data_IF_894641130201
#
_entry.id   IF_894641130201
#
_cell.length_a   1.000
_cell.length_b   1.000
_cell.length_c   1.000
_cell.angle_alpha   90.00
_cell.angle_beta   90.00
_cell.angle_gamma   90.00
#
_symmetry.space_group_name_H-M   'P 1'
#
loop_
_entity.id
_entity.type
_entity.pdbx_description
1 polymer ?
#
# COMPACT_ATOMS: atom_id res chain seq x y z
N UNK A 1 30.86 12.22 -12.81
CA UNK A 1 29.76 12.47 -12.52
C UNK A 1 29.13 11.48 -12.62
N UNK A 2 28.85 11.15 -11.29
CA UNK A 2 27.40 9.88 -10.73
C UNK A 2 26.27 10.53 -11.01
N UNK A 3 25.35 10.23 -11.45
CA UNK A 3 23.67 10.81 -11.66
C UNK A 3 23.57 10.85 -10.32
N UNK A 4 22.57 11.77 -10.11
CA UNK A 4 21.83 12.35 -8.39
C UNK A 4 21.04 11.14 -8.19
N UNK A 5 20.33 10.62 -9.12
CA UNK A 5 19.24 9.44 -8.82
C UNK A 5 20.44 8.18 -8.57
N UNK A 6 21.35 8.16 -8.48
CA UNK A 6 22.39 6.70 -8.16
C UNK A 6 23.11 7.36 -6.90
N UNK A 7 23.41 8.81 -6.59
CA UNK A 7 23.84 8.18 -5.47
C UNK A 7 22.77 8.75 -4.80
N UNK A 8 21.82 9.31 -4.31
CA UNK A 8 20.86 8.87 -3.48
C UNK A 8 20.59 7.70 -3.06
N UNK A 9 21.09 6.74 -4.12
CA UNK A 9 20.44 5.36 -3.97
C UNK A 9 21.80 4.66 -2.74
N UNK A 10 22.83 5.07 -2.53
CA UNK A 10 23.91 4.81 -1.65
C UNK A 10 23.24 5.31 -0.22
N UNK A 11 22.93 6.58 -0.18
CA UNK A 11 22.49 7.53 0.55
C UNK A 11 21.18 6.40 1.15
N UNK A 12 20.51 6.47 0.72
CA UNK A 12 19.04 6.00 1.38
C UNK A 12 19.27 4.39 2.16
N UNK A 13 20.40 4.19 1.43
CA UNK A 13 20.71 2.84 2.03
C UNK A 13 21.44 2.61 3.47
N UNK A 14 22.32 4.08 4.10
CA UNK A 14 23.18 4.53 4.59
C UNK A 14 21.96 4.70 5.67
N UNK A 15 21.19 5.57 5.36
CA UNK A 15 20.73 6.26 5.85
C UNK A 15 19.12 4.95 6.72
N UNK A 16 18.62 4.30 5.52
CA UNK A 16 17.67 3.36 6.52
C UNK A 16 18.60 2.06 7.48
N UNK A 17 19.93 1.91 7.21
CA UNK A 17 20.52 1.04 7.88
C UNK A 17 20.85 1.44 9.27
N UNK A 18 21.42 3.10 9.38
CA UNK A 18 21.06 3.83 10.71
C UNK A 18 19.74 3.86 11.89
N UNK A 19 19.05 3.94 10.70
CA UNK A 19 17.54 4.06 11.44
C UNK A 19 17.00 2.87 11.69
N UNK A 20 17.07 1.57 11.28
CA UNK A 20 17.16 0.45 11.28
C UNK A 20 18.09 -0.41 12.42
N UNK A 21 18.86 -0.08 12.24
CA UNK A 21 20.48 -0.83 13.58
C UNK A 21 21.08 1.10 14.40
N UNK A 22 21.18 0.31 15.53
CA UNK A 22 20.80 -0.89 16.23
C UNK A 22 19.43 -1.33 16.83
N UNK A 23 19.54 -2.54 16.42
CA UNK A 23 18.04 -3.26 16.55
C UNK A 23 17.32 -3.13 18.05
N UNK A 24 16.14 -1.88 17.72
CA UNK A 24 15.43 -2.08 18.86
C UNK A 24 13.90 -2.60 18.19
N UNK A 25 13.33 -3.52 19.18
CA UNK A 25 11.70 -3.67 18.85
C UNK A 25 10.85 -2.97 19.21
N UNK A 26 10.57 -2.03 19.31
CA UNK A 26 9.72 -0.96 19.82
C UNK A 26 10.09 -0.16 18.48
N UNK A 27 11.34 -0.03 18.26
CA UNK A 27 11.16 0.90 17.04
C UNK A 27 10.78 0.36 15.82
N UNK A 28 11.14 -0.82 15.45
CA UNK A 28 10.94 -1.92 14.55
C UNK A 28 9.41 -2.23 14.40
N UNK A 29 8.67 -2.76 15.44
CA UNK A 29 7.25 -2.63 15.25
C UNK A 29 6.22 -1.45 15.47
N UNK A 30 6.75 -0.42 15.79
CA UNK A 30 6.44 0.99 15.50
C UNK A 30 6.46 1.17 13.95
N UNK A 31 7.57 1.40 13.29
CA UNK A 31 8.06 1.15 11.54
C UNK A 31 7.23 0.09 10.90
N UNK A 32 7.11 -1.02 11.65
CA UNK A 32 6.42 -2.43 10.72
C UNK A 32 4.80 -1.26 11.02
N UNK A 33 4.08 -1.21 11.81
CA UNK A 33 2.88 -0.56 12.07
C UNK A 33 2.59 0.15 11.42
N UNK A 34 3.58 1.36 11.08
CA UNK A 34 3.50 2.48 9.90
C UNK A 34 3.44 1.90 8.64
N UNK A 35 4.63 1.39 8.05
CA UNK A 35 4.57 0.10 6.95
C UNK A 35 3.43 -0.55 6.65
N UNK A 36 2.47 -0.85 7.34
CA UNK A 36 1.25 -2.16 7.11
C UNK A 36 0.47 -1.10 6.49
N UNK A 37 0.54 -0.02 6.50
CA UNK A 37 -0.67 1.54 6.06
C UNK A 37 0.15 2.22 4.78
N UNK A 38 0.77 2.11 5.22
CA UNK A 38 2.15 2.57 3.93
C UNK A 38 1.98 1.73 2.70
N UNK A 39 2.31 0.93 2.60
CA UNK A 39 2.68 -0.43 1.57
C UNK A 39 1.64 -0.95 1.49
N UNK A 40 0.70 -0.56 2.19
CA UNK A 40 -0.87 -0.84 1.64
C UNK A 40 -0.61 -2.67 1.88
N UNK A 41 -2.52 -3.02 2.21
CA UNK A 41 -2.18 -4.60 2.03
C UNK A 41 -1.84 -5.13 0.22
N UNK A 42 -1.60 -4.48 -0.53
CA UNK A 42 -0.82 -4.42 -1.66
C UNK A 42 -0.46 -3.22 -2.69
N UNK A 43 0.25 -2.69 -1.68
CA UNK A 43 0.91 -1.09 -2.14
C UNK A 43 2.26 -1.12 -2.43
N UNK A 44 3.14 -2.34 -3.25
CA UNK A 44 3.85 -1.90 -4.35
C UNK A 44 3.55 -2.15 -5.29
N UNK A 45 3.25 -1.13 -6.81
CA UNK A 45 3.08 -1.15 -7.47
C UNK A 45 3.50 -2.03 -8.44
N UNK A 46 2.51 -3.03 -9.36
CA UNK A 46 2.60 -4.15 -10.21
C UNK A 46 2.21 -5.43 -9.61
N UNK A 47 1.47 -6.04 -10.06
CA UNK A 47 1.12 -7.69 -9.69
C UNK A 47 0.51 -7.76 -8.69
N UNK A 48 -1.28 -7.75 -8.77
CA UNK A 48 -2.12 -8.64 -8.54
C UNK A 48 -1.93 -8.97 -6.86
N UNK A 49 -2.56 -8.66 -6.14
CA UNK A 49 -3.52 -9.50 -4.87
C UNK A 49 -3.91 -10.97 -6.08
N UNK A 50 -2.93 -11.62 -6.50
CA UNK A 50 -3.81 -13.23 -6.65
C UNK A 50 -3.92 -13.72 -5.45
N UNK A 51 -4.84 -13.49 -4.69
CA UNK A 51 -5.49 -14.29 -3.99
C UNK A 51 -6.24 -15.33 -5.25
N UNK A 52 -5.37 -16.10 -5.76
CA UNK A 52 -5.47 -17.42 -6.18
C UNK A 52 -7.04 -18.10 -5.46
N UNK A 53 -7.99 -17.63 -5.76
CA UNK A 53 -9.64 -18.39 -5.06
C UNK A 53 -9.80 -18.40 -6.51
N UNK A 54 -9.32 -19.86 -6.97
CA UNK A 54 -9.38 -20.63 -7.81
C UNK A 54 -11.44 -21.29 -7.61
N UNK A 55 -12.13 -20.14 -7.18
CA UNK A 55 -13.45 -20.78 -7.57
C UNK A 55 -13.55 -21.59 -8.68
N UNK A 56 -14.09 -22.50 -8.34
CA UNK A 56 -14.35 -23.60 -9.57
C UNK A 56 -15.79 -23.25 -10.54
N UNK A 57 -15.32 -22.62 -11.33
CA UNK A 57 -16.45 -22.09 -12.17
C UNK A 57 -16.82 -23.52 -13.29
N UNK A 58 -17.40 -24.38 -11.89
CA UNK A 58 -17.91 -25.56 -12.44
C UNK A 58 -19.56 -25.46 -12.85
N UNK A 59 -19.86 -25.39 -13.89
CA UNK A 59 -21.06 -24.94 -14.41
C UNK A 59 -22.23 -26.03 -13.63
N UNK A 60 -22.40 -26.25 -12.76
CA UNK A 60 -23.07 -27.51 -11.57
C UNK A 60 -23.58 -26.45 -11.34
N UNK A 61 -25.48 -26.30 -11.35
CA UNK A 61 -25.83 -26.01 -10.34
C UNK A 61 -26.13 -26.92 -9.16
N UNK A 62 -25.18 -26.50 -8.00
CA UNK A 62 -25.02 -27.62 -7.09
C UNK A 62 -26.25 -26.47 -6.46
N UNK A 63 -27.49 -27.49 -6.44
CA UNK A 63 -28.34 -27.04 -5.49
C UNK A 63 -28.48 -27.35 -3.88
N UNK A 64 -27.60 -26.42 -3.49
CA UNK A 64 -27.40 -26.14 -2.18
C UNK A 64 -29.24 -26.69 -1.45
N UNK A 65 -29.09 -27.73 -0.57
CA UNK A 65 -30.61 -28.33 0.23
C UNK A 65 -31.13 -26.79 1.01
N UNK A 66 -31.68 -26.15 -0.21
CA UNK A 66 -32.50 -24.91 1.00
C UNK A 66 -32.68 -25.34 2.49
N UNK A 67 -33.84 -26.41 2.31
CA UNK A 67 -34.11 -26.87 3.84
C UNK A 67 -33.69 -26.68 4.66
N UNK A 68 -32.33 -27.35 4.39
CA UNK A 68 -31.25 -27.36 5.65
C UNK A 68 -30.46 -26.26 6.42
N UNK A 69 -30.90 -24.80 5.82
CA UNK A 69 -30.58 -23.74 6.63
C UNK A 69 -31.60 -23.40 7.55
N UNK A 70 -31.36 -23.01 8.35
CA UNK A 70 -32.49 -22.36 9.50
C UNK A 70 -33.17 -21.39 8.68
N UNK A 71 -34.61 -21.65 9.30
CA UNK A 71 -36.05 -20.78 8.51
C UNK A 71 -35.46 -18.77 8.77
N UNK A 72 -34.63 -18.49 9.46
CA UNK A 72 -34.21 -16.77 9.09
C UNK A 72 -32.97 -16.71 7.01
N UNK A 73 -32.86 -17.54 6.95
CA UNK A 73 -32.08 -17.61 5.21
C UNK A 73 -33.00 -17.51 4.78
N UNK A 74 -33.62 -16.20 4.22
CA UNK A 74 -34.75 -15.98 2.58
C UNK A 74 -33.99 -15.70 2.03
N UNK A 75 -34.10 -15.63 0.57
CA UNK A 75 -33.56 -15.21 -0.30
C UNK A 75 -33.29 -13.51 -0.15
N UNK A 76 -33.99 -12.87 0.51
CA UNK A 76 -34.18 -11.37 0.85
C UNK A 76 -33.10 -11.59 1.84
N UNK A 77 -33.07 -12.00 2.78
CA UNK A 77 -32.25 -12.09 4.10
C UNK A 77 -30.34 -12.30 3.35
N UNK A 78 -30.50 -13.27 2.81
CA UNK A 78 -29.13 -13.36 1.86
C UNK A 78 -28.80 -11.96 1.19
N UNK A 79 -29.55 -11.77 0.32
CA UNK A 79 -29.09 -10.42 -0.37
C UNK A 79 -29.00 -9.18 0.27
N UNK A 80 -29.81 -8.75 1.64
CA UNK A 80 -29.28 -7.86 2.55
C UNK A 80 -28.02 -8.18 3.40
N UNK A 81 -28.18 -9.27 3.39
CA UNK A 81 -26.15 -9.62 4.00
C UNK A 81 -25.10 -9.61 3.27
N UNK A 82 -25.09 -9.86 1.94
CA UNK A 82 -24.32 -9.62 1.55
C UNK A 82 -24.20 -7.96 0.93
N UNK A 83 -25.56 -7.40 0.81
CA UNK A 83 -24.93 -5.95 0.80
C UNK A 83 -24.56 -5.17 1.82
N UNK A 84 -24.73 -5.86 3.05
CA UNK A 84 -24.12 -5.32 4.56
C UNK A 84 -22.87 -5.77 4.58
N UNK A 85 -22.37 -6.65 4.11
CA UNK A 85 -20.56 -7.61 4.08
C UNK A 85 -20.33 -6.29 3.14
N UNK A 86 -21.14 -5.92 1.97
CA UNK A 86 -20.01 -5.38 0.81
C UNK A 86 -19.84 -4.01 1.32
N UNK A 87 -20.99 -3.33 2.07
CA UNK A 87 -21.05 -1.60 2.88
C UNK A 87 -19.91 -1.87 4.11
N UNK A 88 -19.67 -3.09 4.98
CA UNK A 88 -18.76 -3.26 5.82
C UNK A 88 -17.49 -3.04 5.20
N UNK A 89 -16.99 -4.02 4.22
CA UNK A 89 -16.17 -4.06 3.19
C UNK A 89 -15.67 -2.80 2.53
N UNK A 90 -16.13 -1.96 2.15
CA UNK A 90 -16.32 -0.80 1.86
C UNK A 90 -15.97 0.53 2.82
N UNK A 91 -16.64 0.30 4.03
CA UNK A 91 -16.19 1.20 5.00
C UNK A 91 -14.78 0.89 5.86
N UNK A 92 -14.43 -0.69 6.23
CA UNK A 92 -13.18 -0.84 6.14
C UNK A 92 -11.97 -0.59 5.28
N UNK A 93 -12.42 -0.98 3.87
CA UNK A 93 -11.28 -0.28 2.63
C UNK A 93 -10.81 1.36 2.64
N UNK A 94 -12.26 2.18 3.44
CA UNK A 94 -12.23 3.64 3.41
C UNK A 94 -11.52 3.80 4.40
N UNK A 95 -11.38 3.29 5.50
CA UNK A 95 -10.97 3.43 6.60
C UNK A 95 -9.17 3.24 6.74
N UNK A 96 -9.34 1.98 6.32
CA UNK A 96 -7.79 1.77 5.55
C UNK A 96 -6.80 2.90 4.96
N UNK A 97 -7.73 3.23 3.92
CA UNK A 97 -7.16 4.10 3.07
C UNK A 97 -6.80 5.27 3.64
N UNK A 98 -7.80 5.78 4.84
CA UNK A 98 -7.31 7.17 5.53
C UNK A 98 -6.42 6.93 6.16
N UNK A 99 -6.09 6.06 6.85
CA UNK A 99 -5.20 6.07 7.87
C UNK A 99 -3.90 5.92 7.10
N UNK A 100 -3.82 5.35 6.06
CA UNK A 100 -2.79 5.16 5.21
C UNK A 100 -2.29 6.60 4.42
N UNK A 101 -2.97 7.75 4.21
CA UNK A 101 -2.86 8.74 3.96
C UNK A 101 -2.22 9.62 5.22
N UNK A 102 -2.99 9.56 6.16
CA UNK A 102 -2.01 10.13 7.20
C UNK A 102 -0.76 9.29 7.75
N UNK A 103 -0.58 8.28 7.42
CA UNK A 103 0.70 7.53 8.01
C UNK A 103 1.83 7.51 6.79
N UNK A 104 1.50 8.23 5.56
CA UNK A 104 2.82 8.81 4.74
C UNK A 104 3.26 9.78 5.34
N UNK A 105 2.56 10.54 6.05
CA UNK A 105 3.05 11.87 6.71
C UNK A 105 4.32 11.43 8.29
N UNK A 106 3.08 10.90 8.91
CA UNK A 106 4.03 10.20 10.01
C UNK A 106 5.12 8.80 9.44
N UNK A 107 5.45 9.07 8.51
CA UNK A 107 6.64 7.83 7.92
C UNK A 107 7.61 9.09 7.62
N UNK A 108 7.47 10.26 7.00
CA UNK A 108 8.09 11.24 6.60
C UNK A 108 8.62 11.64 8.15
N UNK A 109 8.34 12.00 8.99
CA UNK A 109 8.66 13.11 10.38
C UNK A 109 9.01 11.74 10.91
N UNK A 110 9.21 10.81 10.94
CA UNK A 110 9.61 9.00 11.43
C UNK A 110 11.09 9.09 10.89
N UNK A 111 11.50 9.14 9.33
CA UNK A 111 12.32 8.79 8.55
C UNK A 111 13.62 10.22 8.82
N UNK A 112 12.70 11.17 8.98
CA UNK A 112 13.39 12.49 8.70
C UNK A 112 14.11 12.79 10.40
N UNK A 113 13.18 12.24 11.20
CA UNK A 113 13.80 12.52 12.64
C UNK A 113 14.36 11.48 13.64
N UNK A 114 14.36 10.24 13.28
CA UNK A 114 14.99 9.11 13.44
C UNK A 114 14.40 8.72 14.92
N UNK A 115 13.07 9.53 15.28
CA UNK A 115 12.46 9.19 16.57
C UNK A 115 10.98 8.90 16.03
N UNK A 116 10.61 7.10 16.18
CA UNK A 116 9.76 6.65 15.80
C UNK A 116 8.43 6.92 16.95
N UNK A 117 7.72 7.94 16.66
CA UNK A 117 6.52 8.13 17.20
C UNK A 117 5.32 8.34 16.73
N UNK A 118 4.09 7.76 17.11
CA UNK A 118 2.96 7.65 15.84
C UNK A 118 2.19 8.54 16.67
N UNK A 119 1.71 8.75 17.65
CA UNK A 119 0.78 9.72 18.25
C UNK A 119 0.73 10.93 18.24
N UNK A 120 1.83 11.85 18.38
CA UNK A 120 1.93 12.75 17.98
C UNK A 120 1.96 13.45 16.52
N UNK A 121 3.14 12.92 15.93
CA UNK A 121 2.93 12.76 14.06
C UNK A 121 1.45 13.18 13.80
N UNK A 122 0.89 11.52 14.21
CA UNK A 122 -0.59 11.59 13.63
C UNK A 122 -1.45 12.56 13.93
N UNK A 123 -1.76 12.92 14.87
CA UNK A 123 -2.52 14.21 15.10
C UNK A 123 -2.14 15.39 14.37
N UNK A 124 -0.51 15.73 14.28
CA UNK A 124 0.00 17.07 13.93
C UNK A 124 -0.60 17.16 12.40
N UNK A 125 -0.13 16.11 11.54
CA UNK A 125 -0.43 15.99 10.13
C UNK A 125 -1.59 15.28 9.72
N UNK A 126 -2.88 15.07 10.41
CA UNK A 126 -4.32 14.93 10.21
C UNK A 126 -4.57 15.31 8.85
N UNK A 127 -4.87 16.75 9.00
CA UNK A 127 -5.55 17.65 8.11
C UNK A 127 -4.60 17.67 6.72
N UNK A 128 -3.38 17.59 6.98
CA UNK A 128 -2.59 16.99 5.36
C UNK A 128 -2.92 15.45 5.38
N UNK A 129 -3.44 14.49 6.00
CA UNK A 129 -3.75 13.15 5.15
C UNK A 129 -4.80 13.37 5.12
N UNK A 130 -5.85 14.13 5.50
CA UNK A 130 -7.41 14.76 4.77
C UNK A 130 -6.97 15.38 3.83
N UNK A 131 -6.45 16.34 3.40
CA UNK A 131 -6.73 16.24 2.16
C UNK A 131 -5.70 15.80 1.18
N UNK A 132 -4.65 14.72 1.19
CA UNK A 132 -4.34 13.72 0.70
C UNK A 132 -5.38 12.71 0.31
N UNK A 133 -5.95 11.79 1.35
CA UNK A 133 -7.18 11.48 1.36
C UNK A 133 -8.36 11.52 0.11
N UNK A 134 -8.69 13.07 0.28
CA UNK A 134 -9.61 13.90 -0.41
C UNK A 134 -9.37 13.77 -1.63
N UNK A 135 -7.94 13.86 -2.31
CA UNK A 135 -7.62 13.80 -3.65
C UNK A 135 -7.49 12.18 -4.16
N UNK A 136 -7.10 11.39 -3.40
CA UNK A 136 -7.21 9.99 -3.82
C UNK A 136 -8.41 9.16 -3.74
N UNK A 137 -8.79 9.79 -2.80
CA UNK A 137 -10.43 9.15 -2.99
C UNK A 137 -11.41 9.76 -4.02
N UNK A 138 -11.19 11.20 -4.55
CA UNK A 138 -11.59 11.85 -5.62
C UNK A 138 -10.68 11.37 -6.95
N UNK A 139 -10.16 11.12 -7.13
CA UNK A 139 -8.74 10.54 -8.38
C UNK A 139 -9.60 9.15 -8.61
N UNK A 140 -9.75 8.24 -7.07
CA UNK A 140 -10.29 6.85 -7.29
C UNK A 140 -11.92 6.53 -8.02
N UNK A 141 -12.54 8.16 -7.67
CA UNK A 141 -14.56 7.87 -7.76
C UNK A 141 -13.95 8.66 -9.31
N UNK A 142 -13.31 9.12 -10.13
CA UNK A 142 -12.81 9.76 -11.70
C UNK A 142 -12.61 8.83 -11.97
N UNK A 143 -11.77 7.81 -11.92
CA UNK A 143 -11.34 6.69 -12.62
C UNK A 143 -12.59 5.49 -12.79
N UNK A 144 -13.15 5.67 -11.73
CA UNK A 144 -14.37 4.65 -11.47
C UNK A 144 -15.45 4.96 -12.87
N UNK A 145 -15.43 6.05 -12.21
CA UNK A 145 -16.57 7.31 -13.21
C UNK A 145 -16.28 6.53 -14.56
N UNK A 146 -14.88 6.95 -15.18
CA UNK A 146 -14.76 6.85 -16.72
C UNK A 146 -14.64 5.25 -17.39
N UNK A 147 -14.53 4.35 -15.97
CA UNK A 147 -14.72 2.80 -16.46
C UNK A 147 -16.26 2.24 -16.02
N UNK A 148 -17.41 3.00 -15.22
CA UNK A 148 -18.11 2.27 -15.24
C UNK A 148 -19.30 3.02 -15.92
N UNK A 149 -19.22 3.77 -15.92
CA UNK A 149 -20.31 4.95 -17.08
C UNK A 149 -20.90 4.18 -18.51
N UNK A 150 -19.11 4.11 -19.08
CA UNK A 150 -19.81 2.92 -20.91
C UNK A 150 -20.00 2.02 -20.20
N UNK A 151 -19.93 0.85 -19.22
CA UNK A 151 -20.29 -0.70 -18.83
C UNK A 151 -21.59 -0.09 -18.24
N UNK A 152 -22.20 0.78 -17.23
CA UNK A 152 -23.53 1.08 -16.78
C UNK A 152 -24.51 1.38 -18.22
N UNK A 153 -23.94 2.46 -19.14
CA UNK A 153 -24.68 2.71 -20.48
C UNK A 153 -25.25 1.42 -21.17
N UNK A 154 -24.62 -0.04 -21.19
CA UNK A 154 -24.73 -0.94 -21.83
C UNK A 154 -25.51 -1.43 -21.06
N UNK A 155 -25.34 -1.84 -19.82
CA UNK A 155 -26.26 -2.55 -19.15
C UNK A 155 -27.54 -2.04 -18.92
N UNK A 156 -27.81 -1.12 -18.52
CA UNK A 156 -28.92 -0.08 -18.13
C UNK A 156 -29.88 -0.16 -19.99
N UNK A 157 -29.28 -0.62 -20.85
CA UNK A 157 -29.88 -0.30 -22.07
C UNK A 157 -30.17 0.48 -22.83
N UNK A 158 -29.34 1.76 -22.04
CA UNK A 158 -29.09 2.54 -23.21
C UNK A 158 -28.36 2.59 -24.61
N UNK A 159 -27.49 1.55 -24.61
CA UNK A 159 -26.99 1.36 -25.84
C UNK A 159 -27.45 -0.31 -26.22
N UNK A 160 -27.59 -0.34 -27.48
CA UNK A 160 -27.97 -1.63 -27.86
C UNK A 160 -26.64 -2.90 -27.85
N UNK A 161 -26.58 -4.01 -27.75
CA UNK A 161 -25.44 -5.31 -27.35
C UNK A 161 -25.41 -5.29 -28.85
N UNK A 162 -24.62 -5.16 -29.62
CA UNK A 162 -23.87 -5.46 -30.95
C UNK A 162 -22.76 -5.93 -31.00
N UNK A 163 -22.26 -6.67 -31.83
CA UNK A 163 -21.03 -7.29 -31.84
C UNK A 163 -20.11 -5.45 -32.26
N UNK A 164 -20.33 -4.92 -32.98
CA UNK A 164 -19.72 -3.64 -33.18
C UNK A 164 -19.17 -2.33 -31.57
N UNK A 165 -20.37 -2.83 -30.62
CA UNK A 165 -20.30 -2.43 -28.93
C UNK A 165 -19.18 -3.34 -28.55
N UNK A 166 -19.46 -5.07 -28.59
CA UNK A 166 -18.53 -5.66 -28.58
C UNK A 166 -17.06 -5.42 -28.70
N UNK A 167 -16.95 -5.30 -30.09
CA UNK A 167 -15.67 -4.31 -30.71
C UNK A 167 -15.08 -3.34 -29.97
N UNK A 168 -15.32 -2.15 -29.41
CA UNK A 168 -15.15 -1.18 -28.76
C UNK A 168 -14.64 -1.43 -27.32
N UNK A 169 -15.10 -2.90 -26.69
CA UNK A 169 -14.62 -3.17 -25.58
C UNK A 169 -13.05 -3.16 -25.32
N UNK A 170 -12.55 -3.28 -26.94
CA UNK A 170 -10.84 -4.11 -26.60
C UNK A 170 -10.46 -2.53 -27.20
N UNK A 171 -10.68 -1.26 -27.14
CA UNK A 171 -10.11 0.16 -27.24
C UNK A 171 -10.42 1.04 -25.79
N UNK A 172 -11.93 0.12 -25.16
CA UNK A 172 -12.01 0.95 -23.66
C UNK A 172 -10.85 0.24 -23.00
N UNK A 173 -10.59 -1.25 -22.93
CA UNK A 173 -9.90 -1.90 -22.22
C UNK A 173 -8.52 -1.29 -22.06
N UNK A 174 -7.88 -1.04 -23.47
CA UNK A 174 -6.72 -0.69 -23.38
C UNK A 174 -6.87 1.08 -22.89
N UNK A 175 -7.58 1.77 -23.01
CA UNK A 175 -7.72 3.26 -22.19
C UNK A 175 -8.14 2.68 -21.04
N UNK A 176 -8.59 2.09 -20.68
CA UNK A 176 -8.35 1.86 -18.95
C UNK A 176 -6.89 1.29 -18.48
N UNK A 177 -6.62 0.74 -18.97
CA UNK A 177 -4.75 0.20 -18.74
C UNK A 177 -4.00 1.06 -18.89
N UNK A 178 -4.07 2.05 -19.84
CA UNK A 178 -3.39 3.37 -19.87
C UNK A 178 -3.64 4.31 -18.78
N UNK A 179 -5.06 4.71 -18.34
CA UNK A 179 -5.60 5.72 -17.78
C UNK A 179 -4.72 4.98 -16.05
N UNK A 180 -5.00 3.49 -16.05
CA UNK A 180 -4.91 3.31 -14.38
C UNK A 180 -3.29 3.11 -14.99
N UNK A 181 -2.29 2.89 -15.26
CA UNK A 181 -1.17 3.35 -15.73
C UNK A 181 -0.44 4.83 -15.21
N UNK A 182 -1.20 5.42 -16.04
CA UNK A 182 -1.27 6.81 -15.71
C UNK A 182 -1.44 7.49 -14.22
N UNK A 183 -2.38 6.87 -13.46
CA UNK A 183 -3.16 7.18 -12.27
C UNK A 183 -1.92 6.69 -11.61
N UNK A 184 -1.45 5.42 -11.60
CA UNK A 184 -0.40 4.81 -10.68
C UNK A 184 1.01 5.49 -10.73
N UNK A 185 1.16 6.31 -11.84
CA UNK A 185 2.39 7.12 -12.28
C UNK A 185 2.39 8.18 -10.76
N UNK A 186 0.93 8.88 -11.52
CA UNK A 186 0.76 9.99 -10.34
C UNK A 186 0.09 9.96 -9.00
N UNK A 187 -0.08 8.83 -8.63
CA UNK A 187 -0.58 8.43 -6.90
C UNK A 187 1.01 8.44 -6.64
N UNK A 188 2.10 7.59 -7.40
CA UNK A 188 3.06 7.08 -6.73
C UNK A 188 4.10 8.73 -6.50
N UNK A 189 4.16 9.84 -7.96
CA UNK A 189 4.70 10.57 -7.43
C UNK A 189 4.15 11.81 -6.66
N UNK A 190 3.16 11.37 -6.62
CA UNK A 190 2.28 12.58 -4.79
C UNK A 190 2.55 12.06 -3.66
N UNK A 191 3.05 10.74 -3.39
CA UNK A 191 3.53 10.37 -2.29
C UNK A 191 4.78 10.19 -2.32
N UNK A 192 5.76 10.44 -3.16
CA UNK A 192 7.02 10.68 -3.01
C UNK A 192 7.98 11.83 -2.77
N UNK A 193 6.90 12.49 -3.38
CA UNK A 193 7.58 14.09 -3.94
C UNK A 193 6.64 15.13 -3.11
N UNK A 194 5.55 15.11 -3.27
CA UNK A 194 4.35 16.17 -2.89
C UNK A 194 4.08 16.07 -1.48
N UNK A 195 4.02 14.72 -1.20
CA UNK A 195 3.74 14.75 0.28
C UNK A 195 4.95 15.48 1.28
N UNK A 196 6.34 14.85 1.11
CA UNK A 196 7.64 15.82 1.80
C UNK A 196 7.10 17.58 1.32
N UNK A 197 7.26 17.30 0.14
CA UNK A 197 6.84 18.93 0.36
C UNK A 197 5.73 19.89 0.67
N UNK A 198 4.69 19.16 0.96
CA UNK A 198 3.60 19.64 1.73
C UNK A 198 3.66 19.25 3.27
N UNK A 199 4.94 18.61 3.37
CA UNK A 199 5.66 18.78 5.22
C UNK A 199 6.65 20.08 5.30
N UNK A 200 7.26 20.35 4.40
CA UNK A 200 8.32 21.44 4.13
C UNK A 200 8.26 22.78 4.22
N UNK A 201 7.24 22.62 3.29
CA UNK A 201 6.40 23.89 3.21
C UNK A 201 5.31 24.36 3.80
N UNK A 202 4.50 23.88 4.64
CA UNK A 202 3.24 23.48 4.64
C UNK A 202 1.71 23.92 3.98
N UNK A 203 1.97 23.38 2.70
CA UNK A 203 1.20 23.55 1.75
C UNK A 203 0.09 22.51 1.00
N UNK A 204 -0.75 23.47 1.29
CA UNK A 204 -2.02 22.29 0.55
C UNK A 204 -1.93 21.41 -0.62
N UNK A 205 -2.24 19.76 -1.29
CA UNK A 205 -1.41 19.10 -2.27
C UNK A 205 -1.38 19.69 -3.41
N UNK A 206 -2.24 20.52 -4.12
CA UNK A 206 -2.85 21.14 -5.70
C UNK A 206 -1.63 22.51 -5.58
N UNK A 207 -0.88 23.04 -4.59
CA UNK A 207 -0.54 24.42 -4.42
C UNK A 207 1.34 23.26 -4.38
N UNK A 208 1.56 22.19 -3.85
CA UNK A 208 2.54 21.42 -3.76
C UNK A 208 2.88 20.54 -5.08
N UNK A 209 2.10 20.62 -5.56
CA UNK A 209 2.03 19.78 -6.88
C UNK A 209 2.24 21.13 -7.85
N UNK A 210 2.02 22.29 -8.07
CA UNK A 210 2.59 23.21 -9.12
C UNK A 210 4.10 23.80 -8.29
N UNK A 211 3.99 23.45 -7.20
CA UNK A 211 5.71 23.57 -6.75
C UNK A 211 6.54 22.67 -7.03
N UNK A 212 6.84 20.83 -7.27
CA UNK A 212 7.21 20.17 -7.53
C UNK A 212 7.12 20.25 -9.50
N UNK A 213 5.82 20.28 -9.64
CA UNK A 213 6.22 20.52 -11.30
C UNK A 213 7.33 21.25 -12.03
N UNK A 214 7.43 22.22 -11.94
CA UNK A 214 8.63 22.71 -12.34
C UNK A 214 10.11 22.21 -11.96
N UNK A 215 10.00 21.87 -11.01
CA UNK A 215 11.67 21.10 -10.65
C UNK A 215 11.62 19.92 -11.44
N UNK A 216 10.88 18.91 -11.52
CA UNK A 216 10.38 17.67 -12.76
C UNK A 216 10.93 18.02 -14.31
N UNK A 217 10.44 19.43 -14.50
CA UNK A 217 10.43 19.67 -15.86
C UNK A 217 12.14 19.97 -16.01
N UNK A 218 12.94 20.86 -14.75
CA UNK A 218 13.86 21.18 -15.03
C UNK A 218 14.85 20.01 -15.25
N UNK A 219 14.87 18.66 -14.18
CA UNK A 219 15.96 17.78 -14.26
C UNK A 219 15.02 16.55 -14.68
N UNK A 220 14.34 16.37 -15.56
CA UNK A 220 13.52 15.66 -16.49
C UNK A 220 14.61 14.07 -16.60
N UNK A 221 15.80 14.04 -16.82
CA UNK A 221 16.56 12.84 -17.20
C UNK A 221 17.08 12.23 -15.70
N UNK A 222 17.19 13.38 -14.79
CA UNK A 222 17.22 12.48 -12.98
C UNK A 222 15.71 12.14 -12.74
N UNK A 223 14.65 12.44 -13.22
CA UNK A 223 13.32 11.99 -12.78
C UNK A 223 13.10 10.38 -13.23
N UNK A 224 13.52 10.85 -14.71
CA UNK A 224 13.22 10.02 -15.77
C UNK A 224 13.85 8.61 -15.17
N UNK A 225 15.30 8.50 -15.01
CA UNK A 225 16.06 7.71 -13.96
C UNK A 225 15.38 7.31 -12.94
N UNK A 226 14.97 7.62 -12.28
CA UNK A 226 14.07 7.64 -10.62
C UNK A 226 13.19 6.46 -11.27
N UNK A 227 12.33 7.16 -11.45
CA UNK A 227 11.27 6.40 -11.96
C UNK A 227 11.61 4.82 -12.83
N UNK A 228 12.64 4.73 -13.64
CA UNK A 228 12.79 3.35 -14.21
C UNK A 228 13.20 2.53 -13.25
N UNK A 229 14.86 3.45 -12.28
CA UNK A 229 15.56 2.69 -11.44
C UNK A 229 14.40 1.91 -10.04
N UNK A 230 13.67 2.89 -9.54
CA UNK A 230 12.28 2.52 -9.07
C UNK A 230 11.43 1.50 -9.34
N UNK A 231 10.98 1.66 -10.22
CA UNK A 231 10.62 0.47 -11.10
C UNK A 231 11.22 -1.45 -11.25
N UNK A 232 12.35 -1.31 -11.23
CA UNK A 232 13.02 -2.37 -10.99
C UNK A 232 13.57 -2.79 -9.76
N UNK A 233 13.61 -1.60 -8.84
CA UNK A 233 13.69 -2.06 -7.58
C UNK A 233 12.93 -2.42 -6.80
N UNK A 234 11.74 -1.54 -7.44
CA UNK A 234 10.34 -2.06 -6.57
C UNK A 234 9.59 -3.56 -7.22
N UNK A 235 10.12 -4.39 -8.78
CA UNK A 235 9.92 -5.36 -9.19
C UNK A 235 11.18 -6.36 -8.24
N UNK A 236 12.19 -6.07 -7.62
CA UNK A 236 12.95 -6.95 -7.15
C UNK A 236 12.58 -7.16 -5.65
N UNK A 237 12.29 -5.93 -5.02
CA UNK A 237 11.88 -6.05 -3.33
C UNK A 237 10.60 -6.53 -3.60
N UNK A 238 9.63 -6.87 -4.67
CA UNK A 238 8.20 -7.50 -3.99
C UNK A 238 9.02 -8.80 -4.53
N UNK A 239 9.74 -9.51 -5.03
CA UNK A 239 10.23 -10.63 -4.85
C UNK A 239 10.91 -11.11 -3.61
N UNK A 240 11.78 -10.26 -3.34
CA UNK A 240 12.46 -10.43 -2.56
C UNK A 240 11.14 -10.08 -0.93
N UNK A 241 10.92 -9.66 -0.94
CA UNK A 241 9.35 -9.05 0.06
C UNK A 241 8.67 -10.24 -0.12
N UNK A 242 8.20 -10.86 -1.11
CA UNK A 242 7.15 -12.13 -1.20
C UNK A 242 7.88 -13.15 -0.72
N UNK A 243 9.23 -13.79 -0.83
CA UNK A 243 9.94 -14.75 -0.79
C UNK A 243 9.86 -14.67 0.59
N UNK A 244 10.48 -13.81 1.63
CA UNK A 244 10.91 -13.37 2.89
C UNK A 244 9.50 -13.49 3.70
N UNK A 245 8.48 -13.15 3.18
CA UNK A 245 6.44 -13.47 3.75
C UNK A 245 6.25 -14.35 3.64
N UNK A 246 6.61 -15.09 2.80
CA UNK A 246 6.56 -17.18 2.59
C UNK A 246 7.23 -17.92 3.88
N UNK A 247 8.36 -17.49 3.46
CA UNK A 247 9.27 -18.44 4.43
C UNK A 247 8.98 -17.94 5.99
N UNK A 248 8.58 -16.44 6.30
CA UNK A 248 8.28 -16.10 7.72
C UNK A 248 6.79 -16.59 8.06
N UNK A 249 6.05 -16.47 7.18
CA UNK A 249 4.52 -17.19 7.25
C UNK A 249 4.15 -18.82 7.91
N UNK A 250 5.47 -19.42 7.08
CA UNK A 250 5.51 -20.88 7.19
C UNK A 250 5.88 -21.03 8.51
N UNK A 251 6.90 -20.56 9.47
CA UNK A 251 7.98 -20.24 10.58
C UNK A 251 6.77 -19.78 11.28
N UNK A 252 5.53 -18.84 11.35
CA UNK A 252 4.56 -18.81 12.13
C UNK A 252 3.80 -20.13 11.78
N UNK A 253 2.65 -20.42 10.77
CA UNK A 253 2.22 -21.56 10.83
C UNK A 253 2.66 -22.91 11.48
N UNK A 254 3.85 -23.02 11.91
CA UNK A 254 4.12 -24.38 12.31
C UNK A 254 3.87 -23.82 14.22
N UNK A 255 3.51 -23.14 14.64
CA UNK A 255 2.92 -23.21 16.43
C UNK A 255 1.36 -23.48 16.37
N UNK A 256 1.09 -22.38 15.09
CA UNK A 256 -0.73 -22.46 14.80
C UNK A 256 -1.57 -24.06 14.46
N UNK A 257 -0.60 -24.59 13.65
CA UNK A 257 -0.77 -26.05 12.86
C UNK A 257 -0.57 -27.18 14.48
N UNK A 258 0.74 -26.92 15.29
CA UNK A 258 0.39 -27.67 16.18
C UNK A 258 -1.07 -27.69 17.45
N UNK A 259 -1.38 -26.23 17.42
CA UNK A 259 -1.97 -25.95 18.25
C UNK A 259 -3.50 -26.08 17.88
N UNK A 260 -3.31 -26.35 16.77
CA UNK A 260 -4.81 -26.02 15.87
C UNK A 260 -4.77 -28.10 15.45
N UNK A 261 -4.33 -28.72 15.32
CA UNK A 261 -3.71 -29.99 15.94
C UNK A 261 -4.12 -30.68 17.12
N UNK A 262 -3.74 -30.18 17.94
CA UNK A 262 -3.69 -30.31 19.22
C UNK A 262 -5.22 -30.40 19.59
N UNK A 263 -5.86 -29.16 19.27
CA UNK A 263 -7.46 -28.72 19.47
C UNK A 263 -8.22 -29.28 18.83
N UNK A 264 -7.58 -30.01 17.69
CA UNK A 264 -8.62 -31.27 16.65
C UNK A 264 -8.81 -32.26 17.37
N UNK A 265 -7.70 -32.61 17.60
CA UNK A 265 -7.42 -33.93 18.60
C UNK A 265 -8.69 -34.36 19.92
N UNK A 266 -8.15 -33.19 21.01
CA UNK A 266 -9.09 -32.76 21.91
C UNK A 266 -10.56 -33.23 21.73
N UNK A 267 -11.09 -32.08 21.20
CA UNK A 267 -12.48 -31.92 20.34
C UNK A 267 -13.16 -33.01 19.90
N UNK A 268 -12.26 -33.95 19.14
CA UNK A 268 -12.86 -35.30 18.54
C UNK A 268 -12.22 -36.24 19.73
N UNK A 269 -11.81 -36.78 20.40
CA UNK A 269 -11.51 -37.43 21.68
C UNK A 269 -12.53 -37.11 22.95
N UNK A 270 -13.49 -35.84 22.76
CA UNK A 270 -14.63 -35.46 23.39
C UNK A 270 -15.72 -35.46 22.86
N UNK A 271 -15.48 -36.13 21.46
CA UNK A 271 -16.44 -36.45 20.93
C UNK A 271 -17.74 -34.88 20.26
N UNK A 272 -16.91 -33.60 20.25
CA UNK A 272 -17.35 -32.84 20.20
C UNK A 272 -16.96 -32.35 18.76
N UNK A 273 -18.01 -32.20 18.00
CA UNK A 273 -18.52 -31.59 16.05
C UNK A 273 -17.75 -30.42 16.29
N UNK A 274 -16.89 -31.01 15.24
CA UNK A 274 -15.93 -29.51 14.48
C UNK A 274 -16.56 -28.43 14.17
N UNK A 275 -18.00 -28.09 13.91
CA UNK A 275 -18.91 -27.20 13.70
C UNK A 275 -19.51 -26.82 14.89
N UNK A 276 -19.70 -27.29 16.07
CA UNK A 276 -20.38 -27.03 17.03
C UNK A 276 -20.10 -25.83 17.50
N UNK A 277 -20.45 -25.22 18.63
CA UNK A 277 -20.23 -23.59 19.01
C UNK A 277 -18.85 -23.49 19.45
N UNK A 278 -18.67 -24.57 20.05
CA UNK A 278 -17.07 -24.91 20.78
C UNK A 278 -16.12 -25.01 19.45
N UNK A 279 -15.82 -25.72 18.58
CA UNK A 279 -15.54 -25.65 17.43
C UNK A 279 -15.22 -24.31 17.02
N UNK A 280 -16.38 -23.81 16.75
CA UNK A 280 -16.31 -22.46 15.86
C UNK A 280 -15.57 -21.08 16.88
N UNK A 281 -15.59 -21.31 18.20
CA UNK A 281 -15.02 -20.26 18.87
C UNK A 281 -13.83 -20.46 18.76
N UNK A 282 -12.93 -22.07 18.89
CA UNK A 282 -11.93 -22.49 19.16
C UNK A 282 -11.14 -22.74 18.33
N UNK A 283 -11.54 -22.54 16.72
CA UNK A 283 -11.02 -22.45 15.32
C UNK A 283 -10.57 -21.05 14.33
N UNK A 284 -11.97 -20.40 15.41
CA UNK A 284 -11.78 -18.83 15.04
C UNK A 284 -11.11 -18.20 15.62
N UNK A 285 -11.09 -18.05 16.41
CA UNK A 285 -10.28 -17.29 17.48
C UNK A 285 -9.00 -17.96 16.90
N UNK A 286 -8.41 -18.67 17.11
CA UNK A 286 -7.18 -19.49 16.40
C UNK A 286 -6.87 -18.88 15.01
N UNK A 287 -7.95 -19.06 13.92
CA UNK A 287 -8.08 -18.22 12.68
C UNK A 287 -7.60 -17.24 12.75
N UNK A 288 -8.49 -16.33 13.47
CA UNK A 288 -8.09 -14.44 13.54
C UNK A 288 -6.80 -14.16 13.86
N UNK A 289 -6.59 -15.17 15.12
CA UNK A 289 -4.88 -14.88 15.47
C UNK A 289 -3.93 -15.27 14.43
N UNK A 290 -3.65 -16.00 13.78
CA UNK A 290 -3.15 -16.81 12.66
C UNK A 290 -3.14 -15.64 11.72
N UNK A 291 -4.27 -14.96 11.40
CA UNK A 291 -4.51 -13.99 10.50
C UNK A 291 -3.37 -12.85 10.77
N UNK A 292 -4.16 -12.09 12.02
CA UNK A 292 -3.01 -11.05 13.00
C UNK A 292 -1.44 -11.15 12.82
N UNK A 293 -1.06 -12.76 13.32
CA UNK A 293 0.27 -13.19 13.14
C UNK A 293 0.66 -12.93 11.81
N UNK A 294 -0.12 -13.45 10.68
CA UNK A 294 0.44 -13.26 9.27
C UNK A 294 0.54 -11.88 9.04
N UNK A 295 0.00 -10.89 9.77
CA UNK A 295 -0.15 -9.75 8.92
C UNK A 295 1.15 -8.76 9.96
N UNK A 296 1.19 -9.45 10.79
CA UNK A 296 2.29 -8.47 11.58
C UNK A 296 3.71 -8.65 11.21
N UNK A 297 3.93 -9.91 10.76
CA UNK A 297 5.31 -10.44 9.86
C UNK A 297 5.50 -10.06 8.91
N UNK A 298 4.48 -9.75 8.16
CA UNK A 298 4.38 -9.34 6.62
C UNK A 298 5.02 -7.55 6.87
N UNK A 299 4.09 -7.34 7.77
CA UNK A 299 3.99 -5.80 8.18
C UNK A 299 6.08 -5.49 8.34
N UNK A 300 6.53 -6.49 9.25
CA UNK A 300 7.83 -6.63 9.55
C UNK A 300 8.79 -6.61 8.46
N UNK A 301 8.17 -7.42 7.68
CA UNK A 301 9.09 -8.06 6.46
C UNK A 301 9.06 -7.11 5.58
N UNK A 302 8.21 -6.29 4.80
CA UNK A 302 7.83 -5.04 4.04
C UNK A 302 8.56 -4.02 4.54
N UNK A 303 8.64 -4.02 6.25
CA UNK A 303 8.79 -2.41 6.84
C UNK A 303 10.70 -1.77 6.07
N UNK A 304 11.59 -2.70 5.99
CA UNK A 304 12.99 -2.26 5.39
C UNK A 304 12.57 -1.13 4.08
N UNK A 305 11.81 -2.29 3.25
CA UNK A 305 11.58 -1.67 1.93
C UNK A 305 10.89 -0.20 2.00
N UNK A 306 9.93 -0.03 2.54
CA UNK A 306 8.84 1.16 2.38
C UNK A 306 9.57 2.22 3.33
N UNK A 307 10.91 1.56 3.67
CA UNK A 307 11.57 3.06 4.35
C UNK A 307 12.58 3.30 3.33
N UNK A 308 13.21 2.64 3.12
CA UNK A 308 14.32 2.71 2.40
C UNK A 308 13.71 3.16 0.57
N UNK A 309 12.52 2.96 0.10
CA UNK A 309 11.81 4.08 -1.27
C UNK A 309 11.40 5.32 -0.65
N UNK A 310 11.55 5.27 0.73
CA UNK A 310 11.04 6.46 1.53
C UNK A 310 12.13 7.69 1.27
N UNK A 311 13.62 7.09 2.24
CA UNK A 311 14.49 8.01 1.84
C UNK A 311 15.44 8.26 0.65
N UNK A 312 14.98 7.10 -0.37
CA UNK A 312 15.52 7.55 -1.84
C UNK A 312 14.72 8.42 -2.67
N UNK A 313 13.67 8.50 -2.30
CA UNK A 313 12.66 9.96 -3.00
C UNK A 313 12.92 11.14 -1.96
N UNK A 314 13.31 11.23 -0.79
CA UNK A 314 13.47 12.05 -0.15
C UNK A 314 15.20 12.75 -0.62
N UNK A 315 16.13 12.11 -0.69
CA UNK A 315 17.63 12.36 -0.94
C UNK A 315 17.50 12.62 -2.47
N UNK A 316 16.19 12.06 -3.40
CA UNK A 316 16.14 12.81 -4.68
C UNK A 316 15.78 14.00 -4.55
N UNK A 317 14.52 14.26 -4.15
CA UNK A 317 13.96 15.81 -3.95
C UNK A 317 14.84 16.93 -3.29
N UNK A 318 15.69 16.46 -2.31
CA UNK A 318 16.68 17.03 -1.96
C UNK A 318 17.96 17.92 -2.54
N UNK A 319 18.50 16.67 -3.46
CA UNK A 319 19.20 16.88 -4.33
C UNK A 319 19.11 17.61 -5.73
N UNK A 320 17.45 17.49 -5.91
CA UNK A 320 17.14 18.34 -7.01
C UNK A 320 16.80 20.00 -6.28
N UNK A 321 16.12 20.32 -5.34
CA UNK A 321 16.12 21.30 -4.65
C UNK A 321 16.07 21.77 -3.45
N UNK A 322 17.33 22.35 -2.98
CA UNK A 322 17.67 22.33 -1.69
C UNK A 322 16.75 22.91 -0.38
N UNK A 323 15.71 23.87 -1.05
CA UNK A 323 14.87 24.42 0.10
C UNK A 323 13.63 23.32 0.05
N UNK A 324 13.49 21.79 -0.70
CA UNK A 324 12.81 20.81 0.13
C UNK A 324 13.67 19.32 0.64
N UNK A 325 14.96 19.87 1.25
CA UNK A 325 15.80 19.13 1.46
C UNK A 325 15.60 18.83 3.10
N UNK A 326 14.49 17.97 3.32
CA UNK A 326 14.30 17.15 4.60
C UNK A 326 15.49 16.36 5.34
N UNK A 327 15.97 16.11 4.40
CA UNK A 327 17.36 15.29 4.80
C UNK A 327 18.95 15.61 5.15
N UNK A 328 19.41 16.87 4.74
CA UNK A 328 20.28 17.29 4.77
C UNK A 328 21.26 16.81 5.77
N UNK A 329 20.74 16.55 6.89
CA UNK A 329 21.42 16.54 8.36
C UNK A 329 22.09 15.00 8.37
N UNK A 330 21.75 14.05 7.21
CA UNK A 330 22.67 12.85 6.83
C UNK A 330 23.03 12.49 5.67
N UNK A 331 23.60 13.71 4.76
CA UNK A 331 24.26 13.72 3.55
C UNK A 331 26.27 13.65 4.15
N UNK A 332 26.51 13.43 4.03
CA UNK A 332 28.04 12.79 4.23
C UNK A 332 28.96 14.47 3.74
N UNK A 333 29.65 14.67 4.83
CA UNK A 333 30.34 15.96 4.40
C UNK A 333 31.14 16.40 3.46
N UNK A 334 31.65 15.13 2.60
CA UNK A 334 32.39 15.59 1.52
C UNK A 334 31.12 15.79 0.21
N UNK A 335 30.01 15.83 0.35
CA UNK A 335 28.96 16.43 -0.40
C UNK A 335 28.74 17.95 -0.26
N UNK A 336 29.05 18.36 1.23
CA UNK A 336 28.75 20.00 1.57
C UNK A 336 30.15 21.00 1.13
N UNK A 337 30.94 20.88 -0.13
CA UNK A 337 31.69 22.06 0.46
C UNK A 337 32.83 21.51 -1.64
N UNK A 338 31.79 22.34 -2.47
CA UNK A 338 32.75 23.39 -3.19
C UNK A 338 33.34 24.55 -2.42
N UNK A 339 33.92 25.02 -1.97
CA UNK A 339 34.61 26.10 -1.64
C UNK A 339 34.47 26.97 -2.64
N UNK A 340 33.51 28.03 -2.78
CA UNK A 340 33.65 29.00 -3.93
C UNK A 340 35.45 29.71 -4.00
N UNK A 341 35.54 29.32 -5.39
CA UNK A 341 37.09 29.38 -5.61
C UNK A 341 37.37 31.32 -5.41
N UNK A 342 38.57 31.24 -5.10
CA UNK A 342 39.29 33.18 -4.62
C UNK A 342 38.65 33.59 -6.14
N UNK A 343 37.57 34.46 -6.17
CA UNK A 343 37.82 35.94 -6.96
C UNK A 343 39.23 36.06 -7.58
N UNK A 344 39.78 35.93 -8.64
CA UNK A 344 40.99 36.61 -9.05
C UNK A 344 40.63 38.59 -9.19
N UNK A 345 41.48 38.99 -8.12
CA UNK A 345 41.67 40.60 -8.20
C UNK A 345 42.06 40.83 -9.59
#
# INVERSE_FOLDING_TARGET
MSWKAIDALDDARDATTSLLLPFDAGRWARLAFIALFVGGLGGSGGAGSNTGTTTPTGGGSTDIPTDSLPGFVTPENVFAAVIALVAVGIVLWLVWMFVGSVMQFVLVDAVVTKDVRIRKPFRERFWLGVRLFGFQAGLFVAVLAVILLPIAAVLLGSVAVTPAVGLLAIPLVFLAIALLLVVAIVMQLTTDFVVPTMIAEDRALLSSWGRVVPVFRAELSEFGLYVIVRFILGILASIAVGIAALLAVLVVAIPFAIVGGAAFLALNAANVALFSTVGLVVFGALGVLFVLATIAVGAVVQMPVVTYFRYYSLFLLGSADDSLDLVSQFRSDDDSSAPDGPTPA
#
